data_IF_997980316232
#
_entry.id   IF_997980316232
#
_cell.length_a   1.000
_cell.length_b   1.000
_cell.length_c   1.000
_cell.angle_alpha   90.00
_cell.angle_beta   90.00
_cell.angle_gamma   90.00
#
_symmetry.space_group_name_H-M   'P 1'
#
loop_
_entity.id
_entity.type
_entity.pdbx_description
1 polymer ?
#
# COMPACT_ATOMS: atom_id res chain seq x y z
N UNK A 1 -0.55 2.75 -14.64
CA UNK A 1 -0.79 1.35 -13.64
C UNK A 1 -0.34 1.59 -13.49
N UNK A 2 0.88 0.49 -13.24
CA UNK A 2 1.49 -0.65 -12.67
C UNK A 2 2.32 0.45 -11.80
N UNK A 3 3.36 1.71 -12.16
CA UNK A 3 4.43 2.39 -11.63
C UNK A 3 3.58 2.71 -9.68
N UNK A 4 2.41 3.35 -10.35
CA UNK A 4 1.53 3.96 -8.70
C UNK A 4 1.40 3.02 -7.77
N UNK A 5 1.08 1.29 -8.13
CA UNK A 5 1.27 0.27 -7.21
C UNK A 5 2.75 0.25 -6.72
N UNK A 6 3.29 0.08 -7.56
CA UNK A 6 4.70 -0.01 -6.73
C UNK A 6 4.69 1.06 -6.05
N UNK A 7 5.16 2.45 -5.82
CA UNK A 7 5.16 3.09 -4.70
C UNK A 7 4.61 3.26 -3.59
N UNK A 8 2.87 2.35 -4.35
CA UNK A 8 1.80 2.68 -2.86
C UNK A 8 2.70 1.55 -1.96
N UNK A 9 3.04 0.25 -2.28
CA UNK A 9 3.49 -0.80 -1.77
C UNK A 9 5.16 -0.39 -1.56
N UNK A 10 5.61 0.16 -1.51
CA UNK A 10 6.42 1.08 -1.29
C UNK A 10 6.72 2.19 0.07
N UNK A 11 5.37 2.70 -0.12
CA UNK A 11 4.94 3.31 1.31
C UNK A 11 4.18 2.18 2.23
N UNK A 12 3.48 1.32 1.81
CA UNK A 12 3.18 0.29 3.24
C UNK A 12 4.24 -0.27 3.74
N UNK A 13 5.49 -0.38 2.98
CA UNK A 13 6.49 -1.23 3.58
C UNK A 13 7.23 0.06 4.65
N UNK A 14 7.57 1.29 4.29
CA UNK A 14 7.67 2.23 5.15
C UNK A 14 7.25 2.26 6.01
N UNK A 15 5.77 2.29 6.43
CA UNK A 15 5.02 2.15 7.35
C UNK A 15 5.37 1.31 7.93
N UNK A 16 5.15 -0.28 7.97
CA UNK A 16 5.53 -1.57 8.00
C UNK A 16 6.82 -1.16 9.10
N UNK A 17 7.65 -0.46 8.43
CA UNK A 17 9.17 -0.17 9.15
C UNK A 17 8.77 1.03 10.64
N UNK A 18 7.84 1.38 10.62
CA UNK A 18 7.81 2.31 11.34
C UNK A 18 8.11 3.63 11.56
N UNK A 19 8.51 3.98 10.33
CA UNK A 19 8.62 5.41 9.60
C UNK A 19 7.82 5.98 9.39
N UNK A 20 7.46 7.68 9.73
CA UNK A 20 6.42 8.54 9.95
C UNK A 20 6.45 8.83 8.47
N UNK A 21 5.30 9.64 7.92
CA UNK A 21 5.53 10.24 6.76
C UNK A 21 6.13 10.88 6.48
N UNK A 22 6.98 12.19 7.23
CA UNK A 22 7.87 13.25 7.08
C UNK A 22 9.41 12.23 7.01
N UNK A 23 9.42 11.33 7.00
CA UNK A 23 10.68 10.54 6.72
C UNK A 23 10.84 9.85 5.34
N UNK A 24 9.34 9.30 5.01
CA UNK A 24 8.76 8.43 3.95
C UNK A 24 8.73 9.39 2.87
N UNK A 25 8.21 10.76 2.96
CA UNK A 25 8.24 11.63 1.23
C UNK A 25 9.60 11.46 1.01
N UNK A 26 10.92 11.50 1.48
CA UNK A 26 11.87 11.83 0.81
C UNK A 26 12.89 10.77 0.94
N UNK A 27 12.36 9.82 1.11
CA UNK A 27 12.64 8.21 1.18
C UNK A 27 12.48 7.44 -0.64
N UNK A 28 11.00 8.01 -0.70
CA UNK A 28 10.45 7.89 -2.05
C UNK A 28 10.74 9.16 -3.08
N UNK A 29 10.96 10.14 -2.59
CA UNK A 29 11.69 10.86 -4.17
C UNK A 29 13.27 10.43 -4.92
N UNK A 30 13.94 9.96 -3.18
CA UNK A 30 15.27 9.63 -3.28
C UNK A 30 15.09 8.22 -4.43
N UNK A 31 14.35 7.00 -4.12
CA UNK A 31 13.88 5.92 -4.90
C UNK A 31 13.00 5.85 -6.61
N UNK A 32 12.30 7.58 -6.24
CA UNK A 32 11.37 7.15 -7.97
C UNK A 32 12.04 8.68 -8.41
N UNK A 33 12.30 9.41 -7.85
CA UNK A 33 12.67 10.96 -8.30
C UNK A 33 12.35 11.78 -9.22
N UNK A 34 11.70 11.88 -10.28
CA UNK A 34 10.73 12.81 -11.64
C UNK A 34 9.57 11.76 -11.49
N UNK A 35 9.59 10.44 -11.26
CA UNK A 35 8.29 9.66 -11.54
C UNK A 35 7.66 9.44 -9.98
N UNK A 36 8.45 10.38 -9.10
CA UNK A 36 7.90 9.82 -7.76
C UNK A 36 6.07 10.44 -7.24
N UNK A 37 5.39 9.87 -6.50
CA UNK A 37 3.92 10.16 -6.21
C UNK A 37 3.93 11.60 -5.27
N UNK A 38 2.77 12.67 -5.91
CA UNK A 38 3.07 13.81 -5.23
C UNK A 38 2.86 13.79 -3.66
N UNK A 39 3.70 14.55 -2.84
CA UNK A 39 3.41 14.54 -0.96
C UNK A 39 2.13 14.30 -0.37
N UNK A 40 1.20 15.14 -1.23
CA UNK A 40 -0.35 14.45 -0.82
C UNK A 40 -0.54 13.43 -1.38
N UNK A 41 -0.23 12.56 -2.06
CA UNK A 41 -1.00 11.23 -2.13
C UNK A 41 0.02 10.26 -1.52
N UNK A 42 1.06 10.62 -1.43
CA UNK A 42 1.69 10.24 -0.13
C UNK A 42 1.60 9.95 1.19
N UNK A 43 1.29 11.29 1.53
CA UNK A 43 0.30 11.50 2.81
C UNK A 43 -0.37 10.66 3.16
N UNK A 44 -1.54 10.98 2.22
CA UNK A 44 -2.82 10.14 2.19
C UNK A 44 -3.03 8.31 2.10
N UNK A 45 -1.22 8.06 0.98
CA UNK A 45 -1.37 6.41 1.69
C UNK A 45 -0.70 6.08 2.41
N UNK A 46 0.25 7.06 2.77
CA UNK A 46 1.10 6.78 4.18
C UNK A 46 0.00 6.80 5.51
N UNK A 47 -1.20 7.31 6.10
CA UNK A 47 -2.12 7.57 6.63
C UNK A 47 -2.80 6.83 6.43
N UNK A 48 -3.82 6.13 5.37
CA UNK A 48 -4.61 4.53 5.17
C UNK A 48 -3.86 3.80 5.63
N UNK A 49 -2.62 3.85 5.24
CA UNK A 49 -1.66 2.11 5.78
C UNK A 49 -1.65 2.15 7.36
N UNK A 50 -1.27 3.35 7.72
CA UNK A 50 -1.13 3.38 9.38
C UNK A 50 -2.08 3.18 10.47
N UNK A 51 -3.34 3.29 9.47
CA UNK A 51 -4.92 3.75 10.22
C UNK A 51 -5.31 1.96 10.34
N UNK A 52 -4.69 1.70 8.68
CA UNK A 52 -5.29 -0.37 8.62
C UNK A 52 -4.37 -1.36 9.74
N UNK A 53 -3.61 -0.74 10.68
CA UNK A 53 -2.73 -1.58 11.32
C UNK A 53 -2.84 -1.19 12.81
N UNK A 54 -4.07 -0.02 13.16
CA UNK A 54 -4.17 0.56 14.57
C UNK A 54 -5.59 -0.40 15.42
N UNK A 55 -6.13 -1.34 14.38
CA UNK A 55 -7.04 -2.63 14.65
C UNK A 55 -6.14 -3.44 15.96
N UNK A 56 -4.89 -3.34 16.32
CA UNK A 56 -4.40 -3.93 16.92
C UNK A 56 -3.75 -3.31 18.20
N UNK A 57 -4.32 -2.82 19.28
CA UNK A 57 -4.00 -2.30 20.73
C UNK A 57 -5.39 -1.84 21.07
N UNK A 58 -6.02 -2.87 22.37
CA UNK A 58 -7.00 -2.79 22.45
C UNK A 58 -8.03 -4.16 22.63
N UNK A 59 -8.17 -5.43 22.36
CA UNK A 59 -8.53 -6.27 22.94
C UNK A 59 -8.10 -7.36 23.72
N UNK A 60 -7.85 -7.39 24.94
CA UNK A 60 -8.23 -8.23 26.18
C UNK A 60 -9.24 -8.78 25.69
N UNK A 61 -9.01 -10.62 25.00
CA UNK A 61 -9.99 -11.04 25.34
C UNK A 61 -10.57 -11.71 23.93
N UNK A 62 -10.84 -12.42 23.37
CA UNK A 62 -11.46 -13.37 22.76
C UNK A 62 -11.93 -12.75 21.22
N UNK A 63 -11.76 -13.67 20.39
CA UNK A 63 -12.47 -13.88 18.47
C UNK A 63 -12.19 -12.80 17.67
N UNK A 64 -11.30 -12.88 16.87
CA UNK A 64 -11.66 -12.99 15.61
C UNK A 64 -10.75 -12.60 14.73
N UNK A 65 -10.15 -13.90 14.02
CA UNK A 65 -9.59 -13.68 12.86
C UNK A 65 -10.40 -12.92 11.86
N UNK A 66 -10.42 -11.75 11.38
CA UNK A 66 -11.11 -11.27 10.29
C UNK A 66 -10.56 -10.26 8.91
N UNK A 67 -9.90 -10.89 8.43
CA UNK A 67 -9.19 -10.19 6.75
C UNK A 67 -8.38 -8.82 6.96
N UNK A 68 -7.40 -8.68 6.80
CA UNK A 68 -6.30 -7.90 5.84
C UNK A 68 -6.64 -8.55 4.29
N UNK A 69 -7.55 -7.91 3.43
CA UNK A 69 -8.05 -8.15 1.73
C UNK A 69 -6.62 -7.37 1.56
N UNK A 70 -5.72 -8.35 1.00
CA UNK A 70 -4.59 -7.51 -0.24
C UNK A 70 -5.17 -7.85 -1.40
N UNK A 71 -6.53 -6.74 -1.67
CA UNK A 71 -6.88 -6.21 -3.51
C UNK A 71 -5.38 -6.56 -3.86
N UNK A 72 -5.23 -7.88 -4.30
CA UNK A 72 -4.59 -8.45 -5.64
C UNK A 72 -5.22 -7.82 -6.50
N UNK A 73 -4.89 -6.40 -7.11
CA UNK A 73 -5.26 -5.74 -8.46
C UNK A 73 -5.37 -7.21 -9.49
N UNK A 74 -6.41 -7.66 -10.17
CA UNK A 74 -6.93 -8.53 -11.38
C UNK A 74 -6.18 -7.77 -12.31
N UNK A 75 -4.93 -8.24 -12.69
CA UNK A 75 -4.62 -8.18 -14.11
C UNK A 75 -5.76 -8.43 -14.90
N UNK A 76 -6.40 -7.95 -15.81
CA UNK A 76 -6.91 -8.84 -16.93
C UNK A 76 -6.35 -9.93 -17.72
N UNK A 77 -6.09 -10.77 -17.75
CA UNK A 77 -5.85 -11.62 -18.37
C UNK A 77 -7.49 -11.78 -19.38
N UNK A 78 -7.52 -11.73 -21.06
CA UNK A 78 -8.02 -12.01 -21.99
C UNK A 78 -8.22 -13.45 -22.12
N UNK A 79 -9.42 -14.24 -22.18
CA UNK A 79 -9.35 -15.73 -22.66
C UNK A 79 -8.68 -15.46 -24.28
N UNK A 80 -8.21 -16.45 -24.53
CA UNK A 80 -8.07 -16.92 -26.01
C UNK A 80 -8.83 -17.80 -26.62
N UNK A 81 -9.89 -17.96 -26.81
CA UNK A 81 -11.21 -19.12 -27.39
C UNK A 81 -10.90 -19.13 -28.62
N UNK A 82 -9.94 -20.34 -28.87
CA UNK A 82 -10.44 -20.61 -30.21
C UNK A 82 -11.34 -20.73 -30.62
N UNK A 83 -11.74 -20.90 -31.91
CA UNK A 83 -12.90 -21.02 -33.00
C UNK A 83 -12.66 -20.97 -34.77
N UNK A 84 -12.44 -22.37 -34.98
CA UNK A 84 -12.53 -22.78 -36.45
C UNK A 84 -11.02 -22.73 -37.24
#
# INVERSE_FOLDING_TARGET
>A
MQRSLEQRMAIKFCVKLEKSAAETIPMLKKAFDVDCLLDRQIFRWHKAFAEGRRCQKNRTAKNSSEQCETNVCHTSQKPVRDMG
#
